data_IF_034963182000
#
_entry.id   IF_034963182000
#
_cell.length_a   1.000
_cell.length_b   1.000
_cell.length_c   1.000
_cell.angle_alpha   90.00
_cell.angle_beta   90.00
_cell.angle_gamma   90.00
#
_symmetry.space_group_name_H-M   'P 1'
#
loop_
_entity.id
_entity.type
_entity.pdbx_description
1 polymer ?
#
# COMPACT_ATOMS: atom_id res chain seq x y z
N UNK A 1 -18.07 24.79 1.25
CA UNK A 1 -17.37 25.18 -0.51
C UNK A 1 -16.21 23.46 0.02
N UNK A 2 -16.72 22.11 -0.39
CA UNK A 2 -15.71 21.06 0.31
C UNK A 2 -14.76 20.99 -1.00
N UNK A 3 -13.26 21.58 -0.69
CA UNK A 3 -12.56 21.62 -1.43
C UNK A 3 -12.27 19.97 -1.64
N UNK A 4 -12.77 19.08 -3.02
CA UNK A 4 -12.52 17.51 -2.96
C UNK A 4 -11.01 18.09 -3.31
N UNK A 5 -9.82 17.11 -2.82
CA UNK A 5 -8.76 16.95 -3.16
C UNK A 5 -8.57 16.28 -4.86
N UNK A 6 -8.04 17.02 -5.57
CA UNK A 6 -7.46 17.27 -7.05
C UNK A 6 -6.45 16.11 -6.67
N UNK A 7 -6.10 15.65 -7.95
CA UNK A 7 -5.48 14.31 -8.37
C UNK A 7 -3.98 15.31 -8.85
N UNK A 8 -3.04 15.27 -8.84
CA UNK A 8 -1.80 16.04 -8.91
C UNK A 8 -1.23 14.58 -10.03
N UNK A 9 -0.13 15.15 -10.69
CA UNK A 9 0.83 14.24 -11.54
C UNK A 9 0.72 13.13 -12.04
N UNK A 10 -0.59 12.72 -12.41
CA UNK A 10 -1.24 11.81 -13.21
C UNK A 10 -0.28 11.12 -14.19
N UNK A 11 -0.01 9.46 -13.65
CA UNK A 11 0.60 8.93 -14.46
C UNK A 11 -0.07 7.16 -14.73
N UNK A 12 -0.17 7.10 -16.39
CA UNK A 12 -0.96 5.99 -16.28
C UNK A 12 0.36 5.01 -17.02
N UNK A 13 -0.21 3.38 -16.49
CA UNK A 13 0.99 2.65 -16.37
C UNK A 13 0.11 1.10 -17.21
N UNK A 14 0.21 0.58 -18.10
CA UNK A 14 0.06 -0.44 -18.38
C UNK A 14 0.49 -1.77 -18.09
N UNK A 15 0.42 -2.94 -17.41
CA UNK A 15 1.36 -4.13 -17.02
C UNK A 15 0.42 -5.57 -17.40
N UNK A 16 0.55 -6.12 -18.00
CA UNK A 16 -0.33 -7.30 -17.48
C UNK A 16 -1.53 -7.28 -17.81
N UNK A 17 -2.24 -6.42 -18.40
CA UNK A 17 -3.74 -6.09 -18.49
C UNK A 17 -4.11 -5.19 -17.15
N UNK A 18 -3.34 -4.92 -16.25
CA UNK A 18 -3.88 -4.04 -15.04
C UNK A 18 -3.37 -2.71 -15.53
N UNK A 19 -4.27 -2.04 -15.61
CA UNK A 19 -4.11 -0.32 -15.64
C UNK A 19 -3.82 0.39 -14.35
N UNK A 20 -2.50 0.95 -14.22
CA UNK A 20 -2.48 1.72 -13.24
C UNK A 20 -2.46 3.02 -13.46
N UNK A 21 -2.66 3.93 -12.20
CA UNK A 21 -2.46 5.05 -12.08
C UNK A 21 -2.14 5.66 -11.29
N UNK A 22 -1.06 6.23 -11.43
CA UNK A 22 -0.06 6.84 -10.01
C UNK A 22 -0.45 8.50 -10.29
N UNK A 23 -0.59 8.98 -8.77
CA UNK A 23 -1.02 10.51 -8.77
C UNK A 23 -1.05 10.94 -6.87
N UNK A 24 -0.95 11.82 -6.91
CA UNK A 24 -0.65 13.01 -5.87
C UNK A 24 -1.87 12.69 -5.07
N UNK A 25 -2.89 12.18 -3.72
CA UNK A 25 -3.60 12.99 -3.55
C UNK A 25 -3.47 13.05 -1.96
N UNK A 26 -4.05 14.74 -2.19
CA UNK A 26 -3.73 15.95 -0.34
C UNK A 26 -1.72 15.36 -0.28
N UNK A 27 -1.13 15.07 -0.91
CA UNK A 27 0.12 15.12 -1.14
C UNK A 27 1.30 13.41 -0.58
N UNK A 28 0.26 13.00 -0.74
CA UNK A 28 0.49 11.67 -0.85
C UNK A 28 0.13 10.22 -2.06
N UNK A 29 1.31 9.95 -2.06
CA UNK A 29 1.67 9.00 -3.86
C UNK A 29 0.34 7.97 -3.53
N UNK A 30 -0.28 8.06 -4.50
CA UNK A 30 -1.20 7.07 -4.75
C UNK A 30 -1.42 6.30 -6.00
N UNK A 31 -1.18 4.80 -5.60
CA UNK A 31 -1.64 4.03 -7.02
C UNK A 31 -3.05 3.54 -7.22
N UNK A 32 -3.83 3.41 -7.92
CA UNK A 32 -5.05 2.64 -8.29
C UNK A 32 -4.92 2.05 -9.49
N UNK A 33 -5.50 0.86 -9.35
CA UNK A 33 -5.45 -0.25 -10.23
C UNK A 33 -6.90 -1.04 -10.76
N UNK A 34 -6.71 -1.22 -12.02
CA UNK A 34 -8.39 -1.22 -12.87
C UNK A 34 -7.42 -2.25 -13.77
N UNK A 35 -8.94 -3.33 -14.02
CA UNK A 35 -8.70 -4.30 -14.70
C UNK A 35 -9.18 -3.58 -16.20
N UNK A 36 -9.26 -4.88 -17.46
CA UNK A 36 -8.99 -4.21 -18.86
C UNK A 36 -10.31 -3.85 -19.39
N UNK A 37 -11.72 -3.81 -17.97
CA UNK A 37 -12.83 -3.51 -18.20
C UNK A 37 -12.90 -2.06 -17.43
N UNK A 38 -12.28 -1.70 -16.88
CA UNK A 38 -11.63 -0.43 -15.90
C UNK A 38 -12.65 -0.07 -14.95
N UNK A 39 -12.76 -1.60 -14.26
CA UNK A 39 -13.51 -1.75 -12.79
C UNK A 39 -12.83 -1.89 -12.28
N UNK A 40 -12.08 -0.88 -10.92
CA UNK A 40 -11.53 -0.91 -9.95
C UNK A 40 -11.25 -2.25 -8.97
N UNK A 41 -10.08 -2.30 -9.08
CA UNK A 41 -9.48 -3.63 -7.99
C UNK A 41 -9.22 -3.11 -6.75
N UNK A 42 -8.34 -2.33 -6.46
CA UNK A 42 -7.85 -1.78 -5.64
C UNK A 42 -6.78 -0.11 -5.62
N UNK A 43 -7.11 0.50 -4.59
CA UNK A 43 -5.72 1.89 -4.17
C UNK A 43 -5.22 1.36 -3.02
N UNK A 44 -3.84 2.01 -3.56
CA UNK A 44 -2.38 1.79 -2.28
C UNK A 44 -2.38 3.26 -2.39
N UNK A 45 -2.28 3.73 -0.86
CA UNK A 45 -1.65 5.29 -0.80
C UNK A 45 -0.17 5.06 0.50
N UNK A 46 0.41 5.03 0.35
CA UNK A 46 1.68 5.73 0.60
C UNK A 46 0.96 6.45 2.40
N UNK A 47 1.60 5.70 3.15
CA UNK A 47 1.35 6.37 4.66
C UNK A 47 2.37 6.26 5.29
N UNK A 48 2.71 7.37 6.69
CA UNK A 48 3.73 7.15 7.46
C UNK A 48 3.95 5.75 8.37
N UNK A 49 4.57 5.45 8.91
CA UNK A 49 5.00 4.93 10.22
C UNK A 49 4.27 4.59 11.41
N UNK A 50 3.44 5.92 11.81
CA UNK A 50 2.63 6.53 12.37
C UNK A 50 1.54 6.22 12.52
N UNK A 51 0.91 6.05 11.32
CA UNK A 51 -1.00 5.57 10.70
C UNK A 51 -1.03 4.80 10.33
N UNK A 52 0.20 3.89 10.87
CA UNK A 52 -0.43 1.96 10.68
C UNK A 52 -0.98 2.03 12.18
N UNK A 53 -2.11 0.73 12.13
CA UNK A 53 -2.34 0.20 13.46
C UNK A 53 -1.80 -0.42 13.96
N UNK A 54 -1.98 0.25 15.47
CA UNK A 54 -0.82 -0.36 17.12
C UNK A 54 -0.61 -2.02 16.61
N UNK A 55 -1.26 -2.98 15.86
CA UNK A 55 -0.78 -4.15 15.84
C UNK A 55 -0.27 -4.83 15.04
N UNK A 56 -0.24 -4.09 13.92
CA UNK A 56 0.38 -4.12 12.65
C UNK A 56 2.10 -3.72 12.96
N UNK A 57 2.17 -2.65 14.15
CA UNK A 57 3.64 -1.75 14.64
C UNK A 57 3.97 -3.09 15.36
N UNK A 58 3.35 -3.67 16.24
CA UNK A 58 3.74 -4.61 17.20
C UNK A 58 3.71 -6.05 16.41
N UNK A 59 3.75 -6.36 15.84
CA UNK A 59 3.86 -7.53 14.45
C UNK A 59 5.27 -7.48 14.26
N UNK A 60 5.44 -6.00 13.17
CA UNK A 60 6.63 -5.83 12.63
C UNK A 60 7.81 -5.83 13.71
N UNK A 61 7.45 -4.56 15.15
CA UNK A 61 8.90 -4.84 15.99
C UNK A 61 8.81 -6.38 16.59
N UNK A 62 8.11 -6.99 17.11
CA UNK A 62 8.47 -8.46 17.79
C UNK A 62 9.26 -9.33 16.44
N UNK A 63 8.73 -9.47 15.16
CA UNK A 63 9.11 -10.26 14.27
C UNK A 63 9.85 -10.20 13.00
N UNK A 64 9.78 -8.57 13.18
CA UNK A 64 10.51 -8.04 12.10
C UNK A 64 11.30 -7.06 12.70
N UNK A 65 11.81 -7.13 13.41
CA UNK A 65 12.78 -5.77 14.42
C UNK A 65 13.80 -5.26 14.05
N UNK A 66 15.18 -6.50 13.17
CA UNK A 66 16.21 -6.42 12.15
C UNK A 66 15.93 -6.11 10.78
N UNK A 67 14.99 -5.50 10.30
CA UNK A 67 14.71 -5.20 9.07
C UNK A 67 14.46 -4.21 8.40
N UNK A 68 15.18 -3.25 7.92
CA UNK A 68 14.79 -1.55 7.73
C UNK A 68 13.38 -1.58 7.00
N UNK A 69 12.17 -0.52 7.09
CA UNK A 69 11.05 -0.30 6.51
C UNK A 69 11.73 0.52 5.42
N UNK A 70 11.43 0.29 3.98
CA UNK A 70 11.58 0.94 2.85
C UNK A 70 10.10 1.88 2.20
N UNK A 71 9.16 1.06 2.55
CA UNK A 71 7.94 1.59 2.35
C UNK A 71 6.54 1.17 2.95
N UNK A 72 5.92 2.01 2.89
CA UNK A 72 4.01 1.20 4.27
C UNK A 72 3.45 2.04 2.82
N UNK A 73 2.17 1.39 2.82
CA UNK A 73 0.93 1.76 1.81
C UNK A 73 -0.27 1.03 2.56
N UNK A 74 -1.05 2.11 2.49
CA UNK A 74 -2.40 1.93 2.99
C UNK A 74 -3.34 1.04 1.84
N UNK A 75 -3.81 -0.26 1.92
CA UNK A 75 -4.44 -1.15 0.50
C UNK A 75 -5.96 -0.87 0.94
N UNK A 76 -6.98 -0.03 -0.19
CA UNK A 76 -8.19 -0.39 0.26
C UNK A 76 -8.61 -1.33 -1.55
N UNK A 77 -9.32 -2.61 -0.75
CA UNK A 77 -9.67 -3.50 -1.75
C UNK A 77 -11.19 -3.42 -2.48
N UNK A 78 -11.43 -3.93 -3.60
CA UNK A 78 -12.74 -3.60 -3.94
C UNK A 78 -13.61 -4.58 -3.33
N UNK A 79 -12.54 -5.43 -2.33
CA UNK A 79 -14.20 -6.58 -1.31
C UNK A 79 -14.07 -5.54 0.12
N UNK A 80 -14.00 -4.13 -0.09
CA UNK A 80 -13.99 -3.54 1.07
C UNK A 80 -13.49 -3.65 2.38
N UNK A 81 -12.23 -4.29 2.34
CA UNK A 81 -10.90 -4.54 3.22
C UNK A 81 -10.29 -3.07 3.25
N UNK A 82 -9.48 -3.14 4.61
CA UNK A 82 -8.35 -2.22 4.17
C UNK A 82 -6.98 -3.09 5.31
N UNK A 83 -6.10 -3.15 4.15
CA UNK A 83 -4.76 -4.17 4.56
C UNK A 83 -3.56 -2.99 4.62
N UNK A 84 -2.32 -3.30 4.84
CA UNK A 84 -1.16 -2.94 4.98
C UNK A 84 -0.18 -3.28 4.57
N UNK A 85 0.54 -3.05 3.37
CA UNK A 85 1.44 -3.65 2.65
C UNK A 85 2.70 -2.98 2.82
N UNK A 86 3.88 -3.67 3.37
CA UNK A 86 5.20 -3.03 4.06
C UNK A 86 6.34 -3.46 3.44
N UNK A 87 6.74 -2.59 3.00
CA UNK A 87 8.04 -2.80 1.76
C UNK A 87 9.51 -3.21 2.94
N UNK A 88 10.10 -4.51 3.07
CA UNK A 88 10.75 -4.55 4.37
C UNK A 88 12.67 -5.07 3.54
N UNK A 89 13.60 -4.20 3.99
CA UNK A 89 15.07 -4.77 3.92
C UNK A 89 15.43 -5.51 4.70
N UNK A 90 16.35 -6.79 4.19
CA UNK A 90 17.18 -7.39 5.13
C UNK A 90 17.95 -7.99 3.86
N UNK A 91 19.58 -8.09 4.58
CA UNK A 91 20.84 -8.70 3.77
C UNK A 91 20.86 -8.70 2.47
N UNK A 92 20.12 -7.00 2.21
CA UNK A 92 20.00 -6.55 0.57
C UNK A 92 19.14 -7.50 -0.29
N UNK A 93 17.97 -8.13 0.51
CA UNK A 93 16.38 -8.34 -0.19
C UNK A 93 15.60 -7.73 0.29
N UNK A 94 14.61 -6.92 -0.60
CA UNK A 94 13.54 -6.15 -0.20
C UNK A 94 12.05 -7.65 0.34
N UNK A 95 11.41 -7.18 0.95
CA UNK A 95 10.19 -8.44 1.45
C UNK A 95 9.10 -7.54 1.30
N UNK A 96 7.78 -7.67 0.22
CA UNK A 96 6.81 -7.20 0.68
C UNK A 96 6.01 -8.23 1.57
N UNK A 97 5.34 -7.44 2.36
CA UNK A 97 4.30 -8.25 3.77
C UNK A 97 3.28 -7.31 3.90
N UNK A 98 1.94 -8.00 3.62
CA UNK A 98 0.70 -7.39 3.78
C UNK A 98 0.56 -8.16 5.17
N UNK A 99 -0.49 -7.10 5.98
CA UNK A 99 -1.27 -7.12 7.47
C UNK A 99 -2.37 -7.01 6.88
N UNK A 100 -3.47 -7.45 7.69
CA UNK A 100 -4.49 -7.61 7.93
C UNK A 100 -4.58 -6.58 9.06
N UNK A 101 -5.70 -5.56 9.19
CA UNK A 101 -5.84 -4.39 10.81
C UNK A 101 -4.94 -5.25 11.80
N UNK A 102 -5.67 -6.15 12.17
CA UNK A 102 -5.11 -7.09 13.22
C UNK A 102 -3.72 -7.05 13.48
N UNK A 103 -2.62 -7.22 12.39
CA UNK A 103 -1.28 -7.12 12.49
C UNK A 103 -1.51 -8.94 12.07
N UNK A 104 -2.00 -9.26 11.43
CA UNK A 104 -1.78 -10.68 10.87
C UNK A 104 -0.95 -10.58 9.53
N UNK A 105 -0.37 -11.19 9.82
CA UNK A 105 0.66 -11.74 8.02
C UNK A 105 -0.31 -12.52 7.23
N UNK A 106 -0.97 -11.22 5.81
CA UNK A 106 -1.38 -12.67 4.75
C UNK A 106 -0.86 -13.01 3.69
N UNK A 107 0.33 -12.54 3.35
CA UNK A 107 1.01 -12.39 2.36
C UNK A 107 2.53 -11.93 2.89
N UNK A 108 3.62 -12.76 2.16
CA UNK A 108 4.91 -12.36 1.98
C UNK A 108 5.67 -12.92 0.57
N UNK A 109 6.37 -12.26 -0.05
CA UNK A 109 6.87 -11.89 -1.57
C UNK A 109 7.91 -11.81 -1.02
N UNK A 110 9.23 -12.20 -1.69
CA UNK A 110 10.46 -12.30 -1.78
C UNK A 110 10.50 -11.01 -3.42
#
# INVERSE_FOLDING_TARGET
MDKVPEAEDVLWTVENNIYQVDYFLSAKHTSSYFDEQGQWLETETEIAVDELPHKVLQTLRTKMGEYEILDIELVATRAGKILYEVDLEKDGKTYDILFDQEGKILRKKI
#
